data_IF_883907578447
#
_entry.id   IF_883907578447
#
_cell.length_a   1.000
_cell.length_b   1.000
_cell.length_c   1.000
_cell.angle_alpha   90.00
_cell.angle_beta   90.00
_cell.angle_gamma   90.00
#
_symmetry.space_group_name_H-M   'P 1'
#
loop_
_entity.id
_entity.type
_entity.pdbx_description
1 polymer ?
#
# COMPACT_ATOMS: atom_id res chain seq x y z
N UNK A 1 21.84 6.19 6.96
CA UNK A 1 20.41 6.39 6.41
C UNK A 1 20.35 7.06 5.03
N UNK A 2 19.65 6.83 4.37
CA UNK A 2 19.34 6.98 2.90
C UNK A 2 17.76 7.99 2.61
N UNK A 3 17.40 8.81 2.28
CA UNK A 3 16.24 9.49 1.95
C UNK A 3 15.58 9.02 0.54
N UNK A 4 14.80 7.78 0.15
CA UNK A 4 14.50 7.99 -1.19
C UNK A 4 13.39 8.50 -1.56
N UNK A 5 13.61 9.97 -2.03
CA UNK A 5 12.10 10.46 -2.30
C UNK A 5 12.32 10.94 -3.75
N UNK A 6 10.95 10.44 -4.07
CA UNK A 6 10.08 10.52 -6.14
C UNK A 6 10.66 11.95 -6.61
N UNK A 7 10.34 12.65 -5.70
CA UNK A 7 10.39 13.97 -5.74
C UNK A 7 11.81 14.69 -5.49
N UNK A 8 12.49 14.73 -4.68
CA UNK A 8 13.74 14.98 -4.62
C UNK A 8 14.18 15.27 -5.59
N UNK A 9 16.05 15.96 -4.76
CA UNK A 9 16.90 15.82 -5.59
C UNK A 9 18.01 14.68 -5.59
N UNK A 10 17.91 13.70 -4.80
CA UNK A 10 18.39 12.72 -4.55
C UNK A 10 17.82 11.86 -6.00
N UNK A 11 19.01 10.99 -6.87
CA UNK A 11 18.51 10.24 -7.98
C UNK A 11 18.13 8.76 -7.04
N UNK A 12 16.97 8.33 -7.78
CA UNK A 12 16.39 7.36 -7.43
C UNK A 12 17.62 6.06 -7.75
N UNK A 13 17.70 5.52 -6.50
CA UNK A 13 18.67 4.36 -6.51
C UNK A 13 18.15 2.99 -5.99
N UNK A 14 18.48 2.07 -6.40
CA UNK A 14 17.35 0.89 -5.77
C UNK A 14 18.73 0.28 -4.40
N UNK A 15 18.36 -0.97 -4.10
CA UNK A 15 18.65 -1.19 -2.53
C UNK A 15 20.01 -1.02 -2.75
N UNK A 16 20.46 -1.85 -3.81
CA UNK A 16 21.96 -3.10 -4.09
C UNK A 16 22.95 -1.85 -4.09
N UNK A 17 22.24 0.04 -5.17
CA UNK A 17 23.56 0.71 -5.46
C UNK A 17 23.71 1.54 -4.17
N UNK A 18 22.31 1.50 -3.32
CA UNK A 18 22.58 2.20 -1.52
C UNK A 18 23.29 1.84 -1.17
N UNK A 19 23.43 -0.10 -0.81
CA UNK A 19 24.46 -0.63 -0.09
C UNK A 19 25.84 -0.36 -0.47
N UNK A 20 25.82 -0.25 -1.80
CA UNK A 20 27.34 -0.03 -2.27
C UNK A 20 28.25 0.99 -2.30
N UNK A 21 27.06 1.96 -1.85
CA UNK A 21 27.38 3.36 -1.46
C UNK A 21 27.53 3.19 0.15
N UNK A 22 27.58 2.32 0.72
CA UNK A 22 27.60 2.14 2.47
C UNK A 22 26.54 2.68 3.26
N UNK A 23 25.24 3.11 2.30
CA UNK A 23 23.99 2.95 3.22
C UNK A 23 23.48 1.49 4.12
N UNK A 24 23.11 1.81 5.12
CA UNK A 24 22.61 0.70 6.07
C UNK A 24 20.95 0.79 5.94
N UNK A 25 20.20 1.80 5.77
CA UNK A 25 18.99 1.76 6.00
C UNK A 25 18.50 3.01 4.26
N UNK A 26 17.68 3.04 3.81
CA UNK A 26 16.75 3.47 3.02
C UNK A 26 15.58 3.22 3.34
N UNK A 27 15.04 4.87 3.04
CA UNK A 27 13.59 5.20 3.50
C UNK A 27 12.88 5.88 2.39
N UNK A 28 11.62 5.18 2.22
CA UNK A 28 10.68 5.27 0.96
C UNK A 28 9.61 5.91 2.08
N UNK A 29 9.53 6.60 2.58
CA UNK A 29 8.31 7.49 3.25
C UNK A 29 7.01 7.60 2.92
N UNK A 30 6.93 8.18 1.88
CA UNK A 30 5.49 8.17 1.57
C UNK A 30 4.83 8.22 0.12
N UNK A 31 5.89 7.37 -0.69
CA UNK A 31 5.38 6.84 -1.70
C UNK A 31 4.10 5.98 -1.40
N UNK A 32 4.53 4.97 -1.06
CA UNK A 32 2.95 4.05 -0.52
C UNK A 32 1.74 4.91 0.16
N UNK A 33 2.03 6.18 0.40
CA UNK A 33 0.73 6.81 0.75
C UNK A 33 -0.01 7.71 -0.43
N UNK A 34 1.25 8.06 -0.77
CA UNK A 34 1.08 9.05 -2.35
C UNK A 34 0.00 8.02 -3.36
N UNK A 35 0.62 6.89 -3.59
CA UNK A 35 -0.31 5.91 -4.66
C UNK A 35 -1.49 5.54 -3.93
N UNK A 36 -1.44 5.50 -2.63
CA UNK A 36 -2.92 5.49 -1.86
C UNK A 36 -3.64 6.59 -2.30
N UNK A 37 -3.18 7.74 -2.11
CA UNK A 37 -3.93 8.67 -2.65
C UNK A 37 -4.44 8.64 -3.76
N UNK A 38 -3.63 8.63 -4.94
CA UNK A 38 -4.45 8.95 -6.00
C UNK A 38 -5.33 7.59 -6.59
N UNK A 39 -4.87 6.06 -6.10
CA UNK A 39 -6.14 5.63 -5.94
C UNK A 39 -7.39 5.58 -5.58
N UNK A 40 -7.50 6.50 -4.13
CA UNK A 40 -8.68 6.57 -3.65
C UNK A 40 -8.92 7.74 -4.50
N UNK A 41 -8.23 8.93 -5.20
CA UNK A 41 -8.74 10.08 -5.71
C UNK A 41 -9.32 9.47 -7.33
N UNK A 42 -9.13 8.60 -7.72
CA UNK A 42 -9.39 7.94 -8.91
C UNK A 42 -10.90 7.45 -8.71
N UNK A 43 -11.30 6.45 -7.38
CA UNK A 43 -12.27 5.73 -7.33
C UNK A 43 -13.50 6.39 -7.24
N UNK A 44 -13.13 8.23 -6.33
CA UNK A 44 -14.04 9.17 -5.74
C UNK A 44 -14.27 10.12 -7.57
N UNK A 45 -13.45 9.83 -8.09
CA UNK A 45 -13.91 10.92 -9.32
C UNK A 45 -14.89 9.74 -10.20
N UNK A 46 -14.47 8.51 -10.46
CA UNK A 46 -15.31 7.40 -11.05
C UNK A 46 -16.86 7.64 -10.22
N UNK A 47 -16.85 7.25 -9.09
CA UNK A 47 -18.34 7.59 -8.42
C UNK A 47 -18.95 8.63 -8.74
N UNK A 48 -18.55 10.02 -8.71
CA UNK A 48 -18.70 11.24 -9.16
C UNK A 48 -19.35 11.44 -10.71
N UNK A 49 -19.14 10.55 -11.09
CA UNK A 49 -18.51 10.83 -13.20
C UNK A 49 -20.06 9.76 -13.38
N UNK A 50 -20.09 8.50 -12.84
CA UNK A 50 -21.08 7.24 -13.29
C UNK A 50 -21.89 6.85 -12.53
N UNK A 51 -21.67 7.19 -11.12
CA UNK A 51 -23.13 6.48 -10.08
C UNK A 51 -22.50 5.29 -9.63
N UNK A 52 -21.04 4.97 -10.23
CA UNK A 52 -20.95 3.40 -9.77
C UNK A 52 -19.15 2.98 -9.12
N UNK A 53 -18.35 2.46 -9.19
CA UNK A 53 -17.16 1.75 -9.06
C UNK A 53 -16.51 0.75 -10.34
N UNK A 54 -17.84 0.56 -11.05
CA UNK A 54 -17.60 -0.43 -11.39
C UNK A 54 -16.21 -0.74 -12.54
N UNK A 55 -15.79 0.53 -12.73
CA UNK A 55 -14.68 0.74 -13.60
C UNK A 55 -13.23 0.50 -12.97
N UNK A 56 -13.22 0.37 -11.67
CA UNK A 56 -12.06 -0.21 -11.25
C UNK A 56 -11.87 -1.11 -10.19
N UNK A 57 -13.03 -1.81 -10.23
CA UNK A 57 -13.21 -3.14 -9.87
C UNK A 57 -11.82 -4.28 -10.23
N UNK A 58 -10.93 -4.33 -11.24
CA UNK A 58 -10.23 -5.28 -11.71
C UNK A 58 -8.80 -4.19 -11.13
N UNK A 59 -8.94 -3.08 -10.44
CA UNK A 59 -7.49 -2.80 -9.57
C UNK A 59 -7.53 -2.51 -7.91
N UNK A 60 -8.94 -3.54 -7.69
CA UNK A 60 -9.29 -3.36 -6.23
C UNK A 60 -8.25 -4.97 -5.47
N UNK A 61 -7.77 -4.85 -3.97
CA UNK A 61 -7.47 -5.83 -3.78
C UNK A 61 -8.27 -7.16 -3.60
N UNK A 62 -8.22 -7.79 -3.83
CA UNK A 62 -9.17 -9.25 -3.69
C UNK A 62 -10.01 -9.21 -2.27
N UNK A 63 -10.97 -10.05 -2.11
CA UNK A 63 -12.10 -9.46 -1.33
C UNK A 63 -11.00 -11.00 0.23
N UNK A 64 -10.74 -11.94 -0.16
CA UNK A 64 -9.96 -12.52 0.62
C UNK A 64 -8.67 -12.03 0.98
N UNK A 65 -8.25 -12.04 -0.19
CA UNK A 65 -6.68 -11.03 0.01
C UNK A 65 -6.67 -10.30 1.53
N UNK A 66 -7.69 -9.36 1.39
CA UNK A 66 -8.33 -8.35 1.90
C UNK A 66 -7.98 -8.32 3.63
N UNK A 67 -8.54 -9.56 3.83
CA UNK A 67 -8.97 -10.57 4.97
C UNK A 67 -8.15 -11.02 5.66
N UNK A 68 -7.31 -11.48 4.67
CA UNK A 68 -5.97 -12.11 5.01
C UNK A 68 -4.64 -10.70 5.64
N UNK A 69 -4.93 -9.81 4.83
CA UNK A 69 -4.14 -8.52 5.21
C UNK A 69 -4.20 -7.67 6.21
N UNK A 70 -6.14 -7.86 7.01
CA UNK A 70 -6.18 -6.91 8.01
C UNK A 70 -6.47 -8.62 9.35
N UNK A 71 -6.00 -9.46 8.99
CA UNK A 71 -5.90 -10.39 9.96
C UNK A 71 -7.41 -10.77 10.78
N UNK A 72 -7.99 -11.15 9.60
CA UNK A 72 -9.49 -12.02 10.08
C UNK A 72 -9.45 -12.96 10.55
N UNK A 73 -8.24 -14.12 9.50
CA UNK A 73 -8.09 -15.58 9.91
C UNK A 73 -7.69 -15.59 11.58
N UNK A 74 -6.37 -15.28 12.00
CA UNK A 74 -5.85 -14.87 13.21
C UNK A 74 -7.02 -14.06 14.80
N UNK A 75 -8.10 -13.56 14.27
CA UNK A 75 -9.37 -13.29 14.69
C UNK A 75 -10.57 -13.79 15.18
N UNK A 76 -10.66 -14.47 14.21
CA UNK A 76 -11.25 -15.98 14.38
C UNK A 76 -11.38 -17.02 15.30
N UNK A 77 -9.20 -17.05 15.12
CA UNK A 77 -9.17 -18.21 15.81
C UNK A 77 -8.95 -17.83 17.15
N UNK A 78 -9.22 -16.63 17.46
CA UNK A 78 -9.00 -16.04 18.99
C UNK A 78 -10.50 -16.27 19.27
N UNK A 79 -11.25 -15.59 18.76
CA UNK A 79 -12.92 -16.53 19.13
C UNK A 79 -13.30 -17.85 19.40
N UNK A 80 -12.58 -18.95 18.13
CA UNK A 80 -13.04 -20.09 18.46
C UNK A 80 -12.23 -20.70 19.66
N UNK A 81 -10.95 -19.83 19.99
CA UNK A 81 -10.08 -20.35 20.91
C UNK A 81 -10.94 -19.83 22.89
N UNK A 82 -11.57 -18.56 22.65
CA UNK A 82 -12.09 -18.40 23.95
C UNK A 82 -14.04 -18.29 23.86
N UNK A 83 -14.39 -18.56 22.64
CA UNK A 83 -16.00 -19.21 22.74
C UNK A 83 -16.26 -19.72 23.82
N UNK A 84 -17.14 -19.07 24.92
CA UNK A 84 -17.78 -20.07 25.96
C UNK A 84 -18.85 -20.72 25.61
#
# INVERSE_FOLDING_TARGET
VCNMFSRGKTPLCTVKELESLGYKIALWVTDALWAAAKAVKEVLEILRDEGTTARVHDRLMGFEEYFDLVGLPEHQALERRYAL
#
